data_IF_401998341211
#
_entry.id   IF_401998341211
#
_cell.length_a   1.000
_cell.length_b   1.000
_cell.length_c   1.000
_cell.angle_alpha   90.00
_cell.angle_beta   90.00
_cell.angle_gamma   90.00
#
_symmetry.space_group_name_H-M   'P 1'
#
loop_
_entity.id
_entity.type
_entity.pdbx_description
1 polymer ?
#
# COMPACT_ATOMS: atom_id res chain seq x y z
N UNK A 1 11.96 -3.61 -13.87
CA UNK A 1 13.14 -3.94 -12.84
C UNK A 1 13.98 -3.66 -14.23
N UNK A 2 14.02 -4.88 -14.90
CA UNK A 2 15.48 -5.31 -15.70
C UNK A 2 15.04 -3.81 -16.75
N UNK A 3 14.32 -3.50 -17.35
CA UNK A 3 14.46 -2.24 -18.09
C UNK A 3 14.57 -1.04 -17.59
N UNK A 4 14.76 -0.74 -16.25
CA UNK A 4 15.43 0.14 -15.38
C UNK A 4 16.78 0.05 -15.20
N UNK A 5 17.49 -1.03 -15.14
CA UNK A 5 18.79 -1.57 -14.83
C UNK A 5 18.80 -1.92 -13.33
N UNK A 6 17.54 -2.31 -12.80
CA UNK A 6 17.65 -2.21 -11.32
C UNK A 6 17.41 -4.26 -11.22
N UNK A 7 18.86 -4.38 -10.13
CA UNK A 7 18.63 -5.92 -9.56
C UNK A 7 17.49 -6.11 -8.39
N UNK A 8 16.81 -7.50 -8.58
CA UNK A 8 16.22 -7.70 -7.67
C UNK A 8 17.03 -7.79 -6.24
N UNK A 9 16.49 -7.00 -5.61
CA UNK A 9 17.35 -7.12 -3.86
C UNK A 9 15.81 -7.19 -2.96
N UNK A 10 16.41 -7.29 -1.55
CA UNK A 10 14.90 -7.65 -0.60
C UNK A 10 14.16 -5.92 -0.50
N UNK A 11 15.27 -5.32 -0.87
CA UNK A 11 14.03 -3.94 -0.50
C UNK A 11 13.32 -3.59 -2.09
N UNK A 12 13.52 -3.85 -2.98
CA UNK A 12 12.86 -3.81 -4.44
C UNK A 12 11.76 -4.92 -4.42
N UNK A 13 11.91 -6.27 -3.67
CA UNK A 13 11.05 -7.29 -3.39
C UNK A 13 10.01 -6.56 -1.87
N UNK A 14 10.23 -6.08 -1.36
CA UNK A 14 9.49 -5.53 -0.20
C UNK A 14 8.87 -4.15 -0.95
N UNK A 15 9.09 -3.41 -1.57
CA UNK A 15 8.54 -2.61 -2.73
C UNK A 15 7.43 -3.11 -3.72
N UNK A 16 7.52 -4.28 -4.22
CA UNK A 16 6.82 -5.34 -5.05
C UNK A 16 6.07 -5.91 -4.15
N UNK A 17 6.03 -6.35 -2.72
CA UNK A 17 4.91 -6.92 -2.19
C UNK A 17 4.29 -5.55 -1.37
N UNK A 18 4.61 -4.36 -1.25
CA UNK A 18 3.98 -3.30 -0.72
C UNK A 18 3.20 -2.75 -1.83
N UNK A 19 3.30 -3.06 -3.21
CA UNK A 19 2.29 -2.17 -4.26
C UNK A 19 1.28 -3.31 -4.96
N UNK A 20 1.26 -4.81 -4.65
CA UNK A 20 0.46 -5.96 -4.83
C UNK A 20 -0.88 -5.43 -4.07
N UNK A 21 -0.55 -4.75 -2.67
CA UNK A 21 -1.46 -4.38 -1.95
C UNK A 21 -2.33 -2.91 -2.62
N UNK A 22 -1.97 -1.71 -3.24
CA UNK A 22 -2.24 -0.99 -3.39
C UNK A 22 -2.48 -1.13 -4.99
N UNK A 23 -2.37 -1.89 -5.16
CA UNK A 23 -2.78 -2.64 -6.65
C UNK A 23 -4.20 -3.68 -7.06
N UNK A 24 -4.57 -4.13 -5.80
CA UNK A 24 -5.76 -4.59 -5.43
C UNK A 24 -6.41 -3.95 -4.90
N UNK A 25 -6.67 -2.72 -4.30
CA UNK A 25 -7.49 -1.97 -4.07
C UNK A 25 -8.29 -1.16 -5.01
N UNK A 26 -7.05 -0.56 -5.97
CA UNK A 26 -7.77 -0.06 -7.69
C UNK A 26 -8.88 -0.68 -8.09
N UNK A 27 -8.52 -1.77 -8.48
CA UNK A 27 -9.08 -3.00 -8.44
C UNK A 27 -10.39 -3.40 -7.98
N UNK A 28 -10.77 -3.55 -6.50
CA UNK A 28 -11.83 -3.62 -5.85
C UNK A 28 -12.96 -2.28 -5.60
N UNK A 29 -11.81 -1.57 -5.63
CA UNK A 29 -13.06 0.03 -6.09
C UNK A 29 -13.71 0.02 -6.84
N UNK A 30 -13.22 -0.32 -8.53
CA UNK A 30 -13.96 -0.33 -9.64
C UNK A 30 -15.04 -1.38 -9.64
N UNK A 31 -14.69 -2.61 -9.24
CA UNK A 31 -15.90 -3.58 -9.17
C UNK A 31 -16.85 -3.50 -7.98
N UNK A 32 -16.35 -3.35 -7.22
CA UNK A 32 -17.59 -2.89 -6.01
C UNK A 32 -18.55 -1.75 -6.09
N UNK A 33 -18.13 -0.59 -7.02
CA UNK A 33 -19.01 0.50 -7.82
C UNK A 33 -20.01 -0.14 -8.62
N UNK A 34 -19.28 -1.31 -9.41
CA UNK A 34 -19.93 -1.50 -10.33
C UNK A 34 -20.99 -2.33 -10.03
N UNK A 35 -20.95 -3.22 -9.30
CA UNK A 35 -21.68 -4.24 -8.49
C UNK A 35 -22.54 -3.52 -7.72
N UNK A 36 -22.56 -2.37 -7.36
CA UNK A 36 -23.30 -1.34 -6.24
C UNK A 36 -24.06 -0.81 -7.30
N UNK A 37 -23.85 -0.65 -8.27
CA UNK A 37 -24.73 0.20 -9.22
C UNK A 37 -25.81 -0.84 -10.37
N UNK A 38 -25.31 -1.68 -10.52
CA UNK A 38 -26.04 -3.26 -11.36
C UNK A 38 -27.58 -2.97 -9.63
N UNK A 39 -26.79 -3.38 -8.42
CA UNK A 39 -27.71 -4.00 -7.41
C UNK A 39 -28.90 -2.64 -7.19
N UNK A 40 -28.18 -1.47 -7.36
CA UNK A 40 -29.37 -0.18 -6.74
C UNK A 40 -30.25 0.35 -8.02
N UNK A 41 -29.37 -0.40 -9.04
CA UNK A 41 -30.41 0.47 -10.52
C UNK A 41 -30.82 -0.50 -11.54
N UNK A 42 -30.71 -2.04 -11.34
CA UNK A 42 -30.73 -2.86 -12.40
C UNK A 42 -30.44 -2.99 -13.56
N UNK A 43 -29.17 -2.17 -13.85
CA UNK A 43 -28.70 -1.97 -14.54
C UNK A 43 -28.17 -3.08 -15.19
N UNK A 44 -27.83 -3.65 -16.96
CA UNK A 44 -26.29 -4.65 -17.64
C UNK A 44 -25.65 -4.07 -17.01
N UNK A 45 -24.91 -5.29 -16.61
CA UNK A 45 -23.13 -5.20 -16.11
C UNK A 45 -22.33 -4.31 -17.09
N UNK A 46 -23.07 -3.90 -18.81
CA UNK A 46 -21.97 -2.83 -19.48
C UNK A 46 -22.39 -1.70 -19.06
N UNK A 47 -23.57 -1.22 -18.76
CA UNK A 47 -24.49 0.07 -18.78
C UNK A 47 -23.88 0.91 -17.18
N UNK A 48 -23.48 -0.44 -16.12
CA UNK A 48 -22.97 -0.41 -14.86
C UNK A 48 -21.83 -0.04 -14.91
N UNK A 49 -21.15 -0.79 -15.54
CA UNK A 49 -20.15 -0.43 -15.79
C UNK A 49 -19.24 1.14 -16.29
N UNK A 50 -19.82 1.23 -17.69
CA UNK A 50 -19.64 2.75 -18.08
C UNK A 50 -20.08 3.62 -16.68
N UNK A 51 -21.17 3.45 -16.01
CA UNK A 51 -21.89 4.69 -15.48
C UNK A 51 -20.88 4.57 -13.89
N UNK A 52 -20.00 3.37 -13.58
CA UNK A 52 -19.09 3.64 -12.67
C UNK A 52 -17.91 4.22 -12.93
N UNK A 53 -17.28 4.23 -14.20
CA UNK A 53 -15.86 4.50 -14.45
C UNK A 53 -16.38 6.59 -14.35
N UNK A 54 -17.74 6.59 -14.85
CA UNK A 54 -17.50 8.16 -15.32
C UNK A 54 -17.78 8.87 -13.67
N UNK A 55 -17.75 7.88 -12.86
CA UNK A 55 -18.00 8.34 -11.30
C UNK A 55 -16.50 7.95 -10.84
N UNK A 56 -15.59 7.02 -11.24
CA UNK A 56 -14.43 6.73 -10.11
C UNK A 56 -13.37 7.12 -10.60
N UNK A 57 -13.33 7.55 -11.87
CA UNK A 57 -11.95 7.29 -12.90
C UNK A 57 -11.39 8.74 -12.86
N UNK A 58 -11.57 9.81 -12.34
CA UNK A 58 -11.16 11.18 -11.73
C UNK A 58 -10.54 10.88 -10.47
N UNK A 59 -11.19 10.66 -9.46
CA UNK A 59 -10.62 9.83 -8.08
C UNK A 59 -9.57 8.73 -8.40
N UNK A 60 -9.60 7.82 -9.04
CA UNK A 60 -8.66 6.84 -9.12
C UNK A 60 -7.16 7.56 -10.12
N UNK A 61 -7.70 8.67 -11.03
CA UNK A 61 -5.95 9.36 -11.08
C UNK A 61 -5.86 10.35 -10.44
N UNK A 62 -6.10 10.91 -9.51
CA UNK A 62 -6.16 11.40 -8.43
C UNK A 62 -5.10 11.01 -7.43
N UNK A 63 -6.02 9.36 -6.97
CA UNK A 63 -5.23 9.43 -6.06
C UNK A 63 -3.75 8.33 -6.71
N UNK A 64 -3.64 8.08 -7.79
CA UNK A 64 -2.72 7.78 -8.09
C UNK A 64 -1.39 9.00 -8.75
N UNK A 65 -2.00 9.89 -8.74
CA UNK A 65 -0.68 11.39 -8.96
C UNK A 65 -0.36 11.61 -7.63
N UNK A 66 -0.90 11.80 -6.72
CA UNK A 66 -0.90 12.10 -5.26
C UNK A 66 -0.15 10.81 -4.94
N UNK A 67 -0.07 9.31 -4.92
CA UNK A 67 1.00 8.48 -4.65
C UNK A 67 1.87 8.71 -5.53
N UNK A 68 2.10 8.73 -6.80
CA UNK A 68 3.21 9.06 -7.36
C UNK A 68 4.54 10.18 -6.99
N UNK A 69 3.54 11.11 -6.90
CA UNK A 69 4.15 12.44 -6.07
C UNK A 69 4.55 12.17 -5.22
N UNK A 70 4.51 11.82 -4.29
CA UNK A 70 5.71 11.39 -2.93
C UNK A 70 6.67 10.19 -3.19
N UNK A 71 6.34 9.52 -4.33
CA UNK A 71 7.85 8.40 -4.40
C UNK A 71 8.48 9.24 -5.46
N UNK A 72 8.04 10.53 -6.05
CA UNK A 72 9.40 11.37 -7.02
C UNK A 72 10.46 11.86 -6.32
N UNK A 73 10.16 12.80 -5.38
CA UNK A 73 11.70 13.08 -4.37
C UNK A 73 12.41 11.88 -3.92
N UNK A 74 11.68 10.93 -3.61
CA UNK A 74 12.64 10.04 -3.05
C UNK A 74 13.66 9.31 -3.56
N UNK A 75 13.22 9.24 -5.14
CA UNK A 75 14.01 8.78 -6.18
C UNK A 75 15.14 9.95 -6.92
N UNK A 76 15.43 11.16 -5.82
CA UNK A 76 16.55 12.12 -6.54
C UNK A 76 17.44 12.24 -5.05
N UNK A 77 16.77 11.61 -4.18
CA UNK A 77 18.15 11.60 -2.75
C UNK A 77 19.07 11.23 -3.34
N UNK A 78 20.37 12.24 -2.86
CA UNK A 78 21.70 11.65 -3.01
C UNK A 78 22.18 11.15 -1.78
N UNK A 79 23.75 10.09 -2.48
CA UNK A 79 24.73 9.64 -1.30
C UNK A 79 23.76 7.92 -1.33
N UNK A 80 24.71 7.17 -0.97
CA UNK A 80 24.57 5.81 -0.82
C UNK A 80 23.62 5.54 -0.44
N UNK A 81 22.41 6.10 0.70
CA UNK A 81 21.28 5.85 1.05
C UNK A 81 20.26 6.06 0.03
N UNK A 82 20.58 7.27 -0.68
CA UNK A 82 19.83 7.44 -2.08
C UNK A 82 19.92 6.32 -3.27
N UNK A 83 20.79 5.65 -3.35
CA UNK A 83 20.47 4.46 -4.41
C UNK A 83 19.34 3.53 -3.93
N UNK A 84 19.41 3.41 -2.53
CA UNK A 84 18.24 2.21 -2.45
C UNK A 84 16.78 2.87 -2.29
N UNK A 85 16.90 4.17 -1.81
CA UNK A 85 15.64 5.01 -2.13
C UNK A 85 14.96 5.41 -3.72
N UNK A 86 16.05 5.55 -4.56
CA UNK A 86 15.77 5.33 -6.01
C UNK A 86 15.23 4.10 -6.68
N UNK A 87 15.67 3.01 -6.07
CA UNK A 87 15.62 1.83 -6.51
C UNK A 87 14.16 1.54 -5.95
N UNK A 88 13.40 1.40 -4.70
CA UNK A 88 12.18 1.57 -4.11
C UNK A 88 11.34 2.33 -4.52
N UNK A 89 11.90 3.79 -4.99
CA UNK A 89 10.61 4.54 -5.20
C UNK A 89 10.15 4.80 -6.58
N UNK A 90 11.11 4.42 -7.60
CA UNK A 90 10.65 3.80 -8.74
C UNK A 90 9.93 2.79 -9.36
N UNK A 91 10.39 1.63 -8.14
CA UNK A 91 9.88 0.31 -7.77
C UNK A 91 8.18 0.62 -8.00
N UNK A 92 8.25 1.65 -6.75
CA UNK A 92 6.77 1.63 -6.32
C UNK A 92 5.80 2.47 -7.35
N UNK A 93 6.31 4.12 -7.97
CA UNK A 93 5.94 4.89 -8.65
C UNK A 93 5.62 3.98 -10.35
N UNK A 94 6.17 3.20 -11.01
CA UNK A 94 6.01 2.57 -11.69
C UNK A 94 5.18 1.38 -11.76
N UNK A 95 4.65 0.45 -10.30
CA UNK A 95 3.70 -0.61 -9.85
C UNK A 95 2.44 0.07 -9.92
N UNK A 96 2.20 1.28 -9.27
CA UNK A 96 1.26 2.13 -9.55
C UNK A 96 0.75 2.93 -10.48
N UNK A 97 1.46 3.29 -11.27
CA UNK A 97 0.89 3.73 -12.57
C UNK A 97 0.46 3.05 -13.87
N UNK A 98 0.97 1.37 -13.18
CA UNK A 98 0.48 0.14 -13.87
C UNK A 98 -0.53 -0.37 -13.25
N UNK A 99 -0.99 -0.11 -11.96
CA UNK A 99 -2.40 -0.47 -11.39
C UNK A 99 -3.52 0.20 -11.97
N UNK A 100 -3.05 1.81 -12.27
CA UNK A 100 -4.27 2.67 -12.60
C UNK A 100 -4.59 2.18 -13.84
N UNK A 101 -3.36 1.97 -15.19
CA UNK A 101 -3.95 1.65 -16.23
C UNK A 101 -4.63 0.78 -16.61
N UNK A 102 -4.14 -0.67 -14.99
CA UNK A 102 -5.08 -2.20 -15.39
C UNK A 102 -6.79 -1.63 -14.74
N UNK A 103 -6.48 -0.76 -13.47
CA UNK A 103 -8.30 -0.18 -13.13
C UNK A 103 -8.88 0.51 -13.61
N UNK A 104 -8.53 0.96 -15.00
CA UNK A 104 -9.26 1.98 -15.59
C UNK A 104 -9.45 1.04 -16.95
N UNK A 105 -8.56 0.02 -17.25
CA UNK A 105 -8.54 -0.53 -19.00
C UNK A 105 -9.49 -2.48 -18.23
N UNK A 106 -8.24 -2.90 -18.06
CA UNK A 106 -8.51 -4.47 -17.72
C UNK A 106 -9.87 -4.47 -17.20
N UNK A 107 -9.95 -4.28 -15.98
CA UNK A 107 -10.87 -4.01 -14.71
C UNK A 107 -11.86 -3.73 -15.36
N UNK A 108 -12.48 -2.59 -16.23
CA UNK A 108 -13.71 -2.51 -16.60
C UNK A 108 -14.44 -3.36 -17.31
N UNK A 109 -13.26 -3.87 -18.50
CA UNK A 109 -13.30 -4.73 -19.62
C UNK A 109 -14.15 -5.97 -18.93
N UNK A 110 -13.24 -6.56 -17.80
CA UNK A 110 -13.86 -8.08 -17.09
C UNK A 110 -15.43 -7.41 -16.66
N UNK A 111 -15.51 -6.48 -15.54
CA UNK A 111 -16.54 -6.15 -15.48
C UNK A 111 -17.66 -6.05 -16.00
N UNK A 112 -17.43 -5.89 -17.63
CA UNK A 112 -18.84 -5.64 -18.53
C UNK A 112 -18.70 -7.43 -19.06
N UNK A 113 -17.70 -7.75 -19.08
CA UNK A 113 -18.11 -8.79 -19.98
C UNK A 113 -18.31 -10.54 -19.00
N UNK A 114 -17.70 -10.40 -17.50
CA UNK A 114 -17.85 -11.43 -16.69
C UNK A 114 -18.86 -11.28 -15.74
N UNK A 115 -19.11 -10.22 -15.09
CA UNK A 115 -20.27 -9.89 -14.52
C UNK A 115 -21.96 -10.38 -14.84
N UNK A 116 -22.37 -11.35 -14.12
CA UNK A 116 -23.76 -11.67 -14.11
C UNK A 116 -24.60 -10.63 -13.81
N UNK A 117 -25.96 -10.57 -14.67
CA UNK A 117 -26.44 -9.46 -14.39
C UNK A 117 -27.52 -9.45 -12.71
N UNK A 118 -27.71 -8.70 -12.06
CA UNK A 118 -28.03 -8.68 -10.70
C UNK A 118 -29.17 -8.19 -10.79
N UNK A 119 -30.72 -8.83 -10.30
CA UNK A 119 -31.83 -8.44 -10.42
C UNK A 119 -32.14 -7.57 -9.79
N UNK A 120 -32.71 -6.14 -9.55
CA UNK A 120 -32.56 -5.16 -8.76
C UNK A 120 -33.44 -5.90 -7.06
N UNK A 121 -33.41 -5.25 -6.71
CA UNK A 121 -33.76 -5.60 -5.18
C UNK A 121 -33.47 -7.57 -4.69
N UNK A 122 -32.55 -8.42 -5.33
CA UNK A 122 -32.58 -9.38 -5.07
C UNK A 122 -31.14 -9.34 -4.38
N UNK A 123 -31.81 -9.34 -2.92
CA UNK A 123 -30.44 -9.87 -1.86
C UNK A 123 -30.45 -11.43 -2.13
N UNK A 124 -29.60 -12.14 -2.69
CA UNK A 124 -29.54 -13.22 -2.30
C UNK A 124 -29.37 -13.97 -1.23
N UNK A 125 -30.66 -14.18 -0.82
CA UNK A 125 -30.70 -15.16 1.13
C UNK A 125 -29.61 -16.33 0.42
N UNK A 126 -28.73 -15.97 1.21
CA UNK A 126 -27.50 -17.33 0.58
C UNK A 126 -27.35 -17.98 2.13
N UNK A 127 -28.16 -19.14 1.79
CA UNK A 127 -28.58 -19.94 2.81
C UNK A 127 -26.88 -21.06 3.41
N UNK A 128 -26.80 -21.29 4.21
CA UNK A 128 -25.79 -22.01 5.02
C UNK A 128 -24.81 -21.01 5.74
N UNK A 129 -23.83 -21.67 5.54
CA UNK A 129 -22.15 -20.84 5.83
C UNK A 129 -22.43 -19.44 5.68
N UNK A 130 -22.59 -19.14 4.30
CA UNK A 130 -22.56 -17.68 3.51
C UNK A 130 -23.54 -16.92 3.90
N UNK A 131 -24.85 -17.44 4.17
CA UNK A 131 -25.76 -16.88 4.95
C UNK A 131 -25.48 -16.32 6.45
N UNK A 132 -24.94 -17.45 6.98
CA UNK A 132 -24.65 -16.94 8.57
C UNK A 132 -23.21 -15.69 8.47
N UNK A 133 -22.22 -15.74 7.85
CA UNK A 133 -21.57 -14.93 7.39
C UNK A 133 -22.15 -13.25 7.06
N UNK A 134 -22.76 -13.48 6.12
CA UNK A 134 -23.93 -12.38 5.86
C UNK A 134 -24.11 -11.30 6.50
N UNK A 135 -24.95 -12.43 7.49
CA UNK A 135 -25.93 -11.62 8.80
C UNK A 135 -25.28 -11.28 9.93
N UNK A 136 -23.92 -12.02 9.74
CA UNK A 136 -22.58 -11.22 10.63
C UNK A 136 -22.02 -10.25 10.26
N UNK A 137 -22.16 -9.75 8.90
CA UNK A 137 -21.22 -8.97 8.51
C UNK A 137 -22.56 -7.73 8.64
N UNK A 138 -24.03 -7.66 8.32
CA UNK A 138 -24.67 -7.11 8.09
C UNK A 138 -24.91 -6.13 9.20
N UNK A 139 -24.73 -7.24 10.53
CA UNK A 139 -24.97 -6.68 11.85
C UNK A 139 -23.61 -5.65 12.47
N UNK A 140 -22.39 -5.81 11.76
CA UNK A 140 -21.43 -5.03 11.73
C UNK A 140 -21.91 -3.69 11.46
N UNK A 141 -21.84 -3.82 9.88
CA UNK A 141 -21.99 -2.78 9.07
C UNK A 141 -23.33 -1.82 9.99
N UNK A 142 -23.87 -2.20 10.18
CA UNK A 142 -25.32 -1.42 11.30
C UNK A 142 -24.68 -1.05 12.23
N UNK A 143 -23.85 -1.86 13.26
CA UNK A 143 -23.10 -0.93 14.09
C UNK A 143 -22.20 0.06 13.89
N UNK A 144 -21.38 -0.24 13.22
CA UNK A 144 -20.55 0.67 12.66
C UNK A 144 -21.24 2.11 11.81
N UNK A 145 -22.54 1.91 10.85
CA UNK A 145 -23.29 2.69 10.85
C UNK A 145 -23.64 3.71 12.17
N UNK A 146 -24.04 2.75 12.94
CA UNK A 146 -24.38 3.70 14.35
C UNK A 146 -23.55 4.37 14.74
N UNK A 147 -22.27 3.73 15.26
CA UNK A 147 -20.92 4.35 15.53
C UNK A 147 -20.84 5.76 15.47
N UNK A 148 -20.52 5.57 13.30
CA UNK A 148 -20.01 6.81 12.79
C UNK A 148 -21.19 7.83 12.73
N UNK A 149 -22.76 7.97 12.91
CA UNK A 149 -23.62 8.56 13.00
C UNK A 149 -23.54 9.42 14.73
N UNK A 150 -23.24 8.38 15.98
CA UNK A 150 -22.92 8.71 17.06
C UNK A 150 -21.79 9.63 17.30
N UNK A 151 -20.35 9.31 16.36
CA UNK A 151 -19.16 10.01 16.28
C UNK A 151 -19.46 11.27 15.82
N UNK A 152 -20.37 11.56 14.47
CA UNK A 152 -21.03 12.91 13.91
C UNK A 152 -21.57 13.75 14.28
N UNK A 153 -22.49 13.26 14.92
CA UNK A 153 -23.07 13.97 16.34
C UNK A 153 -22.55 14.79 17.29
N UNK A 154 -21.07 14.18 17.83
CA UNK A 154 -20.22 14.55 18.44
C UNK A 154 -18.66 14.47 18.25
N UNK A 155 -18.87 15.56 17.06
CA UNK A 155 -17.72 16.18 16.56
C UNK A 155 -16.74 16.74 17.27
N UNK A 156 -16.97 17.75 18.32
CA UNK A 156 -16.05 18.48 18.96
C UNK A 156 -15.13 17.13 19.98
N UNK A 157 -16.23 16.23 20.51
CA UNK A 157 -15.02 15.39 21.21
C UNK A 157 -14.35 14.44 20.87
N UNK A 158 -14.29 13.98 19.69
CA UNK A 158 -14.11 13.19 18.15
C UNK A 158 -12.61 13.91 17.98
N UNK A 159 -12.78 15.03 17.37
CA UNK A 159 -12.19 16.05 17.22
C UNK A 159 -10.91 15.90 18.44
N UNK A 160 -11.05 16.49 19.06
CA UNK A 160 -10.25 16.54 20.85
C UNK A 160 -9.51 15.34 21.14
N UNK A 161 -10.41 13.92 20.93
CA UNK A 161 -9.65 13.02 20.74
C UNK A 161 -8.41 12.80 19.37
N UNK A 162 -8.72 13.04 18.69
CA UNK A 162 -7.90 12.78 17.71
C UNK A 162 -6.82 13.94 17.73
N UNK A 163 -6.63 14.96 17.91
CA UNK A 163 -6.16 15.90 18.28
C UNK A 163 -4.78 15.76 19.62
N UNK A 164 -5.43 15.28 20.73
CA UNK A 164 -4.84 13.99 21.37
C UNK A 164 -4.10 13.33 21.14
N UNK A 165 -4.48 12.48 20.33
CA UNK A 165 -3.98 11.52 19.49
C UNK A 165 -2.77 11.68 18.71
N UNK A 166 -3.02 13.14 18.11
CA UNK A 166 -1.71 13.55 17.15
C UNK A 166 -0.43 14.25 17.72
N UNK A 167 -1.06 14.66 18.89
CA UNK A 167 0.15 15.50 19.96
C UNK A 167 0.64 14.13 20.84
N UNK A 168 0.19 13.21 21.17
CA UNK A 168 0.75 12.13 21.56
C UNK A 168 1.89 10.91 20.63
N UNK A 169 1.31 10.96 19.59
CA UNK A 169 2.12 10.72 18.27
C UNK A 169 3.18 11.33 18.05
N UNK A 170 3.41 12.95 18.01
CA UNK A 170 4.40 13.77 17.98
C UNK A 170 5.29 13.72 19.37
N UNK A 171 4.95 13.57 20.49
CA UNK A 171 5.63 13.25 21.55
C UNK A 171 6.31 11.76 21.09
N UNK A 172 5.56 10.96 21.14
CA UNK A 172 6.57 9.54 20.55
C UNK A 172 7.54 9.34 20.21
N UNK A 173 7.32 9.99 18.69
CA UNK A 173 8.02 10.34 17.27
C UNK A 173 9.80 11.60 17.74
N UNK A 174 9.01 12.37 18.60
CA UNK A 174 10.13 13.62 19.14
C UNK A 174 11.30 12.49 20.01
N UNK A 175 10.96 11.21 20.77
CA UNK A 175 11.71 10.42 21.88
C UNK A 175 12.31 9.21 20.81
N UNK A 176 11.64 9.04 19.77
CA UNK A 176 12.33 8.09 18.92
C UNK A 176 14.15 8.31 18.42
N UNK A 177 15.22 7.52 19.08
CA UNK A 177 16.29 7.65 18.28
C UNK A 177 16.25 7.85 16.82
N UNK A 178 17.12 8.21 15.81
CA UNK A 178 17.09 8.10 14.81
C UNK A 178 18.17 7.72 14.29
N UNK A 179 17.83 6.25 13.78
CA UNK A 179 18.88 5.61 13.54
C UNK A 179 18.38 5.02 11.81
N UNK A 180 18.88 4.51 10.69
CA UNK A 180 19.06 4.54 9.32
C UNK A 180 18.93 2.92 9.39
N UNK A 181 19.59 2.18 10.23
CA UNK A 181 19.63 0.95 10.01
C UNK A 181 19.43 0.63 11.92
N UNK A 182 18.42 -0.21 12.21
CA UNK A 182 17.93 -0.82 13.27
C UNK A 182 19.71 -1.65 14.03
N UNK A 183 20.00 -1.25 15.29
CA UNK A 183 21.34 -2.02 15.73
C UNK A 183 20.67 -3.61 15.99
N UNK A 184 20.91 -4.49 15.09
CA UNK A 184 20.72 -5.57 14.84
C UNK A 184 21.99 -6.59 14.99
N UNK A 185 21.43 -7.66 15.96
CA UNK A 185 22.83 -8.97 16.25
C UNK A 185 22.51 -9.48 14.26
N UNK A 186 23.39 -9.07 13.65
CA UNK A 186 23.45 -10.11 12.20
C UNK A 186 25.02 -11.56 12.40
N UNK A 187 25.29 -11.49 13.73
CA UNK A 187 25.62 -12.88 13.86
C UNK A 187 27.20 -12.76 13.51
N UNK A 188 27.76 -11.99 13.08
CA UNK A 188 29.23 -11.06 12.61
C UNK A 188 29.57 -10.47 13.04
N UNK A 189 31.00 -10.34 13.42
CA UNK A 189 31.75 -9.63 14.28
C UNK A 189 33.08 -9.19 13.38
N UNK A 190 32.88 -7.55 13.25
CA UNK A 190 34.10 -6.94 12.45
C UNK A 190 35.17 -6.65 13.13
N UNK A 191 36.22 -7.18 13.28
CA UNK A 191 37.50 -6.87 13.62
C UNK A 191 38.38 -5.63 13.12
N UNK A 192 38.84 -4.78 12.89
CA UNK A 192 39.66 -3.94 12.53
C UNK A 192 40.88 -4.39 12.96
N UNK A 193 42.04 -4.55 12.39
CA UNK A 193 43.25 -4.80 12.72
C UNK A 193 44.31 -3.68 12.19
N UNK A 194 44.79 -3.28 13.24
CA UNK A 194 45.74 -1.63 12.54
C UNK A 194 47.15 -2.15 13.16
N UNK A 195 48.34 -2.35 12.40
CA UNK A 195 49.28 -2.65 12.97
C UNK A 195 49.96 -1.00 13.57
N UNK A 196 51.34 -1.20 13.53
CA UNK A 196 52.05 0.04 13.59
C UNK A 196 52.30 0.84 12.05
N UNK A 197 52.99 2.06 12.16
CA UNK A 197 53.20 2.76 11.07
C UNK A 197 54.42 2.30 10.40
N UNK A 198 54.85 1.75 9.55
CA UNK A 198 55.65 0.91 8.44
C UNK A 198 55.23 -0.65 8.58
N UNK A 199 54.63 -1.13 8.99
CA UNK A 199 54.23 -3.07 8.94
C UNK A 199 54.37 -2.92 7.46
N UNK A 200 54.98 -4.57 7.17
CA UNK A 200 54.60 -5.00 5.60
C UNK A 200 53.21 -5.69 5.76
N UNK A 201 52.72 -5.83 4.64
CA UNK A 201 51.46 -6.56 4.25
C UNK A 201 52.05 -7.77 4.73
N UNK A 202 53.13 -8.61 4.61
CA UNK A 202 53.47 -9.82 4.72
C UNK A 202 53.43 -10.19 6.50
N UNK A 203 53.83 -8.90 7.37
CA UNK A 203 53.66 -8.64 8.98
C UNK A 203 51.94 -8.90 8.61
N UNK A 204 51.38 -7.99 8.29
CA UNK A 204 50.08 -8.03 8.78
C UNK A 204 48.97 -9.12 8.58
N UNK A 205 49.09 -9.94 7.41
CA UNK A 205 48.98 -10.79 7.12
C UNK A 205 48.89 -12.33 8.12
N UNK A 206 50.13 -12.19 8.43
CA UNK A 206 50.52 -13.60 9.63
C UNK A 206 49.58 -13.26 10.86
N UNK A 207 49.72 -12.00 11.36
CA UNK A 207 48.78 -11.58 12.60
C UNK A 207 47.29 -11.80 12.58
N UNK A 208 46.84 -11.68 11.01
CA UNK A 208 45.12 -11.72 10.92
C UNK A 208 45.05 -13.31 10.63
N UNK A 209 46.09 -14.22 10.33
CA UNK A 209 46.12 -16.00 10.18
C UNK A 209 46.01 -16.43 11.55
N UNK A 210 46.40 -15.76 12.84
CA UNK A 210 46.36 -16.09 14.13
C UNK A 210 45.29 -15.88 14.74
N UNK A 211 44.59 -14.96 14.37
CA UNK A 211 43.11 -14.73 14.91
C UNK A 211 41.91 -15.57 14.24
#
# INVERSE_FOLDING_TARGET
>A
MLALGFSINVLTMFGMVLAIGILVDDAIVVVENVERIMASEGLSPKEATRKAMQQITGAIIGITLVLVAVFIPMAFMPGSVGVIYQQFSLSMATSILFSAFLALTLTPALCATLLKPIAAGEHHERTGFFGWFNRRFERLSDSYQGGVTYALKRTGRYLLIYLALLAIMALLFSRLPSSFLPVEDQGYTITDIQLPPGASQNRTIKVVEQI
#
